data_IF_129896424453
#
_entry.id   IF_129896424453
#
_cell.length_a   1.000
_cell.length_b   1.000
_cell.length_c   1.000
_cell.angle_alpha   90.00
_cell.angle_beta   90.00
_cell.angle_gamma   90.00
#
_symmetry.space_group_name_H-M   'P 1'
#
loop_
_entity.id
_entity.type
_entity.pdbx_description
1 polymer ?
#
# COMPACT_ATOMS: atom_id res chain seq x y z
N UNK A 1 9.75 4.21 -20.95
CA UNK A 1 9.12 2.96 -20.36
C UNK A 1 7.77 3.22 -19.14
N UNK A 2 6.82 3.07 -19.67
CA UNK A 2 5.16 3.91 -18.39
C UNK A 2 5.41 3.25 -16.69
N UNK A 3 5.12 3.63 -15.90
CA UNK A 3 5.20 2.74 -14.53
C UNK A 3 4.74 1.72 -14.67
N UNK A 4 3.58 1.41 -15.18
CA UNK A 4 2.43 0.33 -15.08
C UNK A 4 3.59 -0.77 -15.98
N UNK A 5 4.23 -0.51 -17.50
CA UNK A 5 5.32 -1.00 -17.71
C UNK A 5 6.25 -1.96 -17.20
N UNK A 6 6.84 -1.29 -16.54
CA UNK A 6 8.27 -1.52 -15.74
C UNK A 6 7.56 -2.77 -14.38
N UNK A 7 6.16 -2.45 -14.09
CA UNK A 7 5.87 -3.73 -13.55
C UNK A 7 5.14 -5.01 -13.92
N UNK A 8 4.90 -4.56 -15.43
CA UNK A 8 4.55 -5.94 -15.97
C UNK A 8 5.85 -6.33 -16.56
N UNK A 9 7.09 -5.60 -16.85
CA UNK A 9 7.93 -6.18 -16.82
C UNK A 9 8.74 -6.94 -15.96
N UNK A 10 9.04 -6.40 -14.94
CA UNK A 10 9.47 -7.18 -13.48
C UNK A 10 8.76 -8.55 -13.32
N UNK A 11 7.41 -8.71 -13.99
CA UNK A 11 6.88 -9.46 -12.90
C UNK A 11 6.54 -11.25 -14.75
N UNK A 12 7.33 -10.68 -15.70
CA UNK A 12 7.72 -11.48 -16.70
C UNK A 12 9.25 -11.44 -16.51
N UNK A 13 10.02 -10.90 -15.27
CA UNK A 13 11.53 -11.85 -14.63
C UNK A 13 12.39 -10.56 -15.86
N UNK A 14 11.96 -9.68 -16.40
CA UNK A 14 13.08 -8.76 -17.23
C UNK A 14 13.86 -7.94 -16.49
N UNK A 15 14.98 -7.81 -16.41
CA UNK A 15 16.33 -7.12 -15.05
C UNK A 15 17.11 -6.14 -15.81
N UNK A 16 17.52 -5.59 -14.98
CA UNK A 16 18.50 -4.24 -15.17
C UNK A 16 17.57 -2.56 -15.30
N UNK A 17 16.54 -2.72 -14.51
CA UNK A 17 15.90 -1.55 -14.23
C UNK A 17 15.95 -1.14 -13.03
N UNK A 18 16.43 0.70 -13.22
CA UNK A 18 17.50 1.79 -12.66
C UNK A 18 16.08 1.86 -11.14
N UNK A 19 15.07 1.78 -11.26
CA UNK A 19 14.30 1.19 -9.96
C UNK A 19 13.26 0.17 -9.88
N UNK A 20 13.22 -0.49 -8.73
CA UNK A 20 12.22 -1.61 -8.76
C UNK A 20 10.60 -0.99 -8.96
N UNK A 21 9.28 -1.28 -8.96
CA UNK A 21 7.98 -1.07 -9.10
C UNK A 21 7.70 -0.70 -7.48
N UNK A 22 6.65 0.72 -7.34
CA UNK A 22 6.37 0.62 -6.16
C UNK A 22 4.51 0.49 -6.52
N UNK A 23 4.23 -0.43 -5.28
CA UNK A 23 2.67 -1.00 -5.35
C UNK A 23 2.55 -0.83 -4.06
N UNK A 24 1.36 0.91 -3.78
CA UNK A 24 0.80 0.93 -2.18
C UNK A 24 -0.29 0.32 -2.06
N UNK A 25 -0.44 -0.39 -1.10
CA UNK A 25 -1.86 -1.25 -0.72
C UNK A 25 -2.51 -0.31 0.10
N UNK A 26 -3.21 0.59 -0.67
CA UNK A 26 -4.22 1.94 0.10
C UNK A 26 -5.37 1.96 -0.12
N UNK A 27 -6.23 0.54 0.65
CA UNK A 27 -7.63 0.19 0.53
C UNK A 27 -8.17 1.18 1.58
N UNK A 28 -8.62 1.50 2.91
CA UNK A 28 -9.29 2.15 3.24
C UNK A 28 -8.61 3.18 3.28
N UNK A 29 -7.19 3.33 3.50
CA UNK A 29 -6.49 4.18 3.51
C UNK A 29 -6.55 5.43 2.79
N UNK A 30 -6.73 5.22 1.29
CA UNK A 30 -7.46 6.12 0.05
C UNK A 30 -8.22 6.83 0.60
N UNK A 31 -9.19 6.77 1.85
CA UNK A 31 -10.46 7.46 1.91
C UNK A 31 -9.55 8.57 2.93
N UNK A 32 -8.82 8.57 3.94
CA UNK A 32 -8.35 9.29 4.36
C UNK A 32 -7.56 10.53 3.80
N UNK A 33 -6.90 10.12 2.60
CA UNK A 33 -6.68 10.95 1.63
C UNK A 33 -7.31 12.00 0.92
N UNK A 34 -8.67 11.64 1.35
CA UNK A 34 -9.91 12.85 0.98
C UNK A 34 -11.10 12.92 1.67
N UNK A 35 -11.10 12.76 3.02
CA UNK A 35 -11.37 12.75 4.11
C UNK A 35 -12.89 12.33 4.18
N UNK A 36 -12.74 11.24 3.57
CA UNK A 36 -13.97 9.82 3.59
C UNK A 36 -13.63 8.70 4.55
N UNK A 37 -14.22 8.41 5.30
CA UNK A 37 -14.01 7.24 5.66
C UNK A 37 -14.30 5.82 4.77
N UNK A 38 -13.88 4.57 5.84
CA UNK A 38 -13.95 3.14 5.00
C UNK A 38 -15.22 2.64 4.93
N UNK A 39 -16.21 3.35 5.59
CA UNK A 39 -17.58 2.72 5.04
C UNK A 39 -18.44 3.40 4.19
N UNK A 40 -17.81 5.20 4.05
CA UNK A 40 -18.16 5.83 3.01
C UNK A 40 -17.75 5.06 1.30
N UNK A 41 -16.75 4.90 1.59
CA UNK A 41 -15.76 4.53 -0.03
C UNK A 41 -16.16 2.91 -0.12
N UNK A 42 -16.35 2.08 0.93
CA UNK A 42 -16.75 0.37 0.40
C UNK A 42 -18.32 0.23 0.51
N UNK A 43 -19.10 1.75 0.55
CA UNK A 43 -20.54 1.23 0.02
C UNK A 43 -20.49 2.67 -1.10
N UNK A 44 -19.86 3.27 -1.71
CA UNK A 44 -19.96 4.07 -3.11
C UNK A 44 -19.03 4.31 -3.69
N UNK A 45 -19.31 4.16 -4.96
CA UNK A 45 -18.41 3.40 -6.34
C UNK A 45 -17.82 4.80 -6.15
N UNK A 46 -18.28 6.29 -6.46
CA UNK A 46 -17.97 7.36 -6.79
C UNK A 46 -16.94 8.25 -6.25
N UNK A 47 -16.87 7.57 -4.63
CA UNK A 47 -16.49 8.05 -3.48
C UNK A 47 -15.06 7.27 -3.76
N UNK A 48 -14.86 6.09 -3.85
CA UNK A 48 -13.78 5.13 -3.57
C UNK A 48 -13.15 5.10 -5.24
N UNK A 49 -13.78 5.81 -6.23
CA UNK A 49 -13.02 6.54 -7.42
C UNK A 49 -12.14 7.37 -6.99
N UNK A 50 -13.09 8.72 -6.21
CA UNK A 50 -12.46 9.85 -6.07
C UNK A 50 -11.09 8.98 -4.99
N UNK A 51 -11.55 8.40 -4.15
CA UNK A 51 -10.54 8.24 -3.08
C UNK A 51 -8.81 7.41 -3.51
N UNK A 52 -9.27 6.96 -4.78
CA UNK A 52 -8.27 5.75 -5.49
C UNK A 52 -7.52 6.68 -6.56
N UNK A 53 -8.49 8.03 -6.83
CA UNK A 53 -7.40 8.86 -8.04
C UNK A 53 -6.66 9.83 -6.76
N UNK A 54 -6.45 10.23 -5.45
CA UNK A 54 -5.89 10.60 -4.69
C UNK A 54 -4.78 9.72 -4.10
N UNK A 55 -4.77 8.58 -3.89
CA UNK A 55 -3.47 7.86 -4.03
C UNK A 55 -2.94 7.64 -5.36
N UNK A 56 -3.42 7.50 -6.67
CA UNK A 56 -2.79 7.91 -8.07
C UNK A 56 -2.09 9.03 -8.11
N UNK A 57 -2.62 10.08 -7.56
CA UNK A 57 -2.03 11.70 -7.23
C UNK A 57 -1.06 11.96 -6.29
N UNK A 58 -0.91 11.32 -5.45
CA UNK A 58 -0.21 11.62 -4.03
C UNK A 58 1.18 10.62 -4.34
N UNK A 59 0.81 9.14 -4.34
CA UNK A 59 1.92 7.74 -4.57
C UNK A 59 1.91 7.51 -5.63
N UNK A 60 2.06 7.75 -6.89
CA UNK A 60 2.23 7.45 -8.28
C UNK A 60 2.27 6.36 -8.08
N UNK A 61 1.95 5.29 -7.89
CA UNK A 61 1.61 3.96 -8.06
C UNK A 61 2.18 3.16 -9.74
N UNK A 62 2.98 2.48 -9.42
CA UNK A 62 3.53 1.34 -10.75
C UNK A 62 1.68 0.40 -11.19
N UNK A 63 1.54 0.36 -9.80
CA UNK A 63 0.50 -1.22 -9.54
C UNK A 63 -0.16 -0.09 -8.92
N UNK A 64 -1.88 -0.54 -8.67
CA UNK A 64 -2.48 -0.60 -7.77
C UNK A 64 -4.06 -1.35 -6.95
N UNK A 65 -4.24 -1.55 -5.88
CA UNK A 65 -5.84 -1.94 -6.05
C UNK A 65 -6.61 -1.73 -5.68
N UNK A 66 -7.79 -1.66 -6.58
CA UNK A 66 -9.12 -1.01 -6.21
C UNK A 66 -9.45 -1.34 -5.35
N UNK A 67 -9.59 -2.37 -4.62
CA UNK A 67 -10.19 -2.96 -3.37
C UNK A 67 -9.17 -3.67 -2.50
N UNK A 68 -9.17 -3.61 -1.21
CA UNK A 68 -8.94 -4.17 0.09
C UNK A 68 -9.34 -4.42 0.94
N UNK A 69 -10.31 -5.20 0.51
CA UNK A 69 -11.32 -6.14 1.52
C UNK A 69 -11.65 -7.73 1.05
N UNK A 70 -11.35 -7.94 2.28
CA UNK A 70 -11.68 -10.05 2.16
C UNK A 70 -12.78 -10.28 2.86
N UNK A 71 -14.31 -9.29 2.32
CA UNK A 71 -15.04 -9.72 3.09
C UNK A 71 -15.99 -9.80 1.94
N UNK A 72 -15.82 -9.39 0.72
CA UNK A 72 -17.09 -9.19 -0.44
C UNK A 72 -17.52 -11.13 -0.98
N UNK A 73 -16.35 -11.31 -0.81
CA UNK A 73 -17.19 -13.02 -1.31
C UNK A 73 -17.51 -13.65 -0.03
N UNK A 74 -17.80 -13.49 1.30
CA UNK A 74 -18.49 -13.74 2.25
C UNK A 74 -19.34 -13.42 2.47
N UNK A 75 -19.64 -12.17 2.42
CA UNK A 75 -21.09 -11.20 2.28
C UNK A 75 -21.49 -12.06 1.11
N UNK A 76 -20.74 -12.12 -0.17
CA UNK A 76 -21.95 -12.55 -1.00
C UNK A 76 -22.51 -13.41 -0.95
N UNK A 77 -21.66 -14.99 -0.14
CA UNK A 77 -22.14 -16.02 0.20
C UNK A 77 -22.65 -16.12 1.65
N UNK A 78 -23.54 -15.09 2.42
CA UNK A 78 -24.14 -14.96 3.37
C UNK A 78 -23.79 -14.71 4.59
N UNK A 79 -22.46 -14.27 4.70
CA UNK A 79 -21.91 -14.08 5.66
C UNK A 79 -21.92 -12.68 6.57
N UNK A 80 -22.81 -12.45 7.79
CA UNK A 80 -22.97 -10.72 8.18
C UNK A 80 -21.58 -10.38 8.60
N UNK A 81 -21.89 -9.13 8.02
CA UNK A 81 -20.26 -8.42 8.51
C UNK A 81 -20.42 -7.43 10.07
N UNK A 82 -19.32 -6.98 10.38
CA UNK A 82 -19.49 -6.12 11.49
C UNK A 82 -18.82 -5.19 10.91
N UNK A 83 -18.98 -3.96 11.00
CA UNK A 83 -18.95 -2.13 10.30
C UNK A 83 -18.13 -1.73 11.72
N UNK A 84 -17.35 -1.10 11.62
CA UNK A 84 -16.65 -0.48 13.07
C UNK A 84 -17.22 0.99 12.63
N UNK A 85 -18.02 1.39 14.08
CA UNK A 85 -18.68 2.78 13.66
C UNK A 85 -17.13 3.72 13.85
N UNK A 86 -16.38 4.08 13.93
CA UNK A 86 -14.86 4.76 13.70
C UNK A 86 -14.78 4.76 12.34
N UNK A 87 -15.30 3.84 11.61
CA UNK A 87 -14.95 3.97 9.70
C UNK A 87 -13.32 4.31 9.44
N UNK A 88 -12.46 3.74 10.28
CA UNK A 88 -10.99 3.68 10.33
C UNK A 88 -10.43 2.16 9.90
N UNK A 89 -11.43 1.10 9.45
CA UNK A 89 -10.76 -0.15 9.42
C UNK A 89 -11.95 -0.97 8.48
N UNK A 90 -11.68 -1.47 7.85
CA UNK A 90 -12.42 -2.81 6.60
C UNK A 90 -13.47 -3.37 7.73
N UNK A 91 -14.45 -3.83 7.21
CA UNK A 91 -15.77 -4.68 7.76
C UNK A 91 -15.06 -6.29 8.23
N UNK A 92 -15.90 -6.66 9.37
CA UNK A 92 -14.83 -7.98 9.44
C UNK A 92 -16.15 -8.79 9.72
N UNK A 93 -15.90 -10.48 9.20
CA UNK A 93 -16.69 -11.22 9.16
C UNK A 93 -17.57 -11.66 10.38
N UNK A 94 -18.55 -11.60 11.33
CA UNK A 94 -19.36 -11.79 12.16
C UNK A 94 -20.18 -13.10 12.30
N UNK A 95 -20.69 -13.64 11.16
CA UNK A 95 -21.32 -15.08 11.22
C UNK A 95 -20.84 -15.84 9.99
N UNK A 96 -20.84 -16.95 10.43
CA UNK A 96 -20.59 -18.37 9.81
C UNK A 96 -21.44 -19.13 9.21
N UNK A 97 -21.78 -19.32 8.30
CA UNK A 97 -23.08 -20.23 7.55
C UNK A 97 -22.95 -21.19 7.99
N UNK A 98 -22.07 -21.94 7.92
CA UNK A 98 -21.72 -23.58 7.94
C UNK A 98 -21.26 -23.90 9.31
N UNK A 99 -20.93 -23.06 10.75
CA UNK A 99 -19.98 -23.12 11.74
C UNK A 99 -21.09 -24.24 12.27
N UNK A 100 -21.74 -24.96 12.48
CA UNK A 100 -22.72 -26.10 13.03
C UNK A 100 -22.61 -27.19 12.42
N UNK A 101 -23.05 -27.15 11.21
CA UNK A 101 -23.25 -28.11 9.99
C UNK A 101 -22.07 -28.12 8.76
N UNK A 102 -21.54 -29.54 9.27
CA UNK A 102 -20.79 -29.48 7.90
C UNK A 102 -21.40 -29.92 6.62
N UNK A 103 -21.81 -29.08 5.66
CA UNK A 103 -22.14 -28.76 4.50
C UNK A 103 -21.94 -28.12 3.76
N UNK A 104 -21.25 -28.62 2.22
CA UNK A 104 -20.63 -27.83 1.26
C UNK A 104 -21.96 -26.84 0.81
N UNK A 105 -21.51 -25.86 0.29
CA UNK A 105 -22.46 -24.43 -0.29
C UNK A 105 -23.21 -25.26 -1.68
N UNK A 106 -24.25 -24.80 -2.30
CA UNK A 106 -24.56 -25.28 -2.88
C UNK A 106 -24.31 -24.45 -4.03
N UNK A 107 -23.28 -24.74 -5.51
CA UNK A 107 -22.91 -24.27 -6.71
C UNK A 107 -23.72 -23.01 -7.20
N UNK A 108 -25.23 -23.11 -6.85
CA UNK A 108 -26.02 -21.64 -6.83
C UNK A 108 -25.41 -20.54 -6.18
N UNK A 109 -25.04 -20.33 -4.91
CA UNK A 109 -24.34 -19.49 -4.44
C UNK A 109 -22.90 -18.85 -5.08
N UNK A 110 -22.28 -19.60 -5.70
CA UNK A 110 -21.33 -18.58 -6.09
C UNK A 110 -21.73 -17.79 -6.80
N UNK A 111 -20.90 -16.20 -6.28
CA UNK A 111 -21.38 -15.25 -6.31
C UNK A 111 -21.40 -14.62 -7.80
N UNK A 112 -21.98 -13.69 -8.23
CA UNK A 112 -22.00 -12.93 -9.68
C UNK A 112 -22.21 -11.63 -9.41
N UNK A 113 -22.04 -10.70 -10.49
CA UNK A 113 -21.77 -9.56 -10.39
C UNK A 113 -23.06 -8.18 -9.48
N UNK A 114 -24.23 -9.08 -9.20
CA UNK A 114 -25.46 -8.37 -8.76
C UNK A 114 -25.26 -8.39 -7.45
N UNK A 115 -24.32 -9.45 -6.88
CA UNK A 115 -24.55 -9.93 -5.61
C UNK A 115 -23.53 -9.11 -4.57
N UNK A 116 -23.84 -8.94 -3.09
CA UNK A 116 -23.42 -8.15 -2.33
C UNK A 116 -22.77 -7.04 -2.75
N UNK A 117 -21.83 -6.67 -2.29
CA UNK A 117 -20.80 -5.26 -2.61
C UNK A 117 -20.69 -4.99 -4.13
N UNK A 118 -20.40 -6.46 -5.14
CA UNK A 118 -20.04 -6.47 -6.18
C UNK A 118 -19.76 -5.23 -7.25
N UNK A 119 -21.65 -5.14 -7.37
CA UNK A 119 -21.68 -3.64 -8.10
C UNK A 119 -21.09 -2.20 -8.11
N UNK A 120 -20.89 -2.51 -6.53
CA UNK A 120 -19.82 -0.90 -6.32
C UNK A 120 -18.74 -1.23 -7.15
N UNK A 121 -18.25 -2.55 -6.55
CA UNK A 121 -16.47 -2.68 -6.49
C UNK A 121 -16.10 -2.94 -8.66
N UNK A 122 -17.02 -3.56 -9.56
CA UNK A 122 -17.04 -3.53 -10.76
C UNK A 122 -17.43 -1.90 -11.16
N UNK A 123 -17.97 -1.23 -10.63
CA UNK A 123 -18.33 0.37 -11.37
C UNK A 123 -17.33 1.20 -10.80
N UNK A 124 -16.28 0.46 -9.74
CA UNK A 124 -15.42 1.65 -9.85
C UNK A 124 -13.99 0.72 -10.61
N UNK A 125 -13.93 -0.31 -10.48
CA UNK A 125 -12.90 -1.01 -11.08
C UNK A 125 -12.95 -0.49 -13.23
N UNK A 126 -14.24 -0.23 -13.28
CA UNK A 126 -14.20 0.05 -14.70
C UNK A 126 -13.69 1.62 -15.00
N UNK A 127 -14.36 2.37 -13.87
CA UNK A 127 -14.09 3.74 -13.91
C UNK A 127 -12.28 4.06 -14.08
N UNK A 128 -11.74 2.97 -12.65
CA UNK A 128 -10.09 3.54 -12.54
C UNK A 128 -9.94 3.32 -13.75
N UNK A 129 -10.27 1.68 -14.52
CA UNK A 129 -9.23 1.57 -15.87
C UNK A 129 -9.75 2.71 -16.78
N UNK A 130 -10.46 3.08 -17.08
CA UNK A 130 -10.94 4.53 -18.08
C UNK A 130 -9.93 5.32 -17.65
N UNK A 131 -9.53 6.03 -16.28
CA UNK A 131 -9.10 7.21 -15.74
C UNK A 131 -7.39 6.99 -15.60
N UNK A 132 -7.04 5.88 -15.30
CA UNK A 132 -5.40 5.86 -14.92
C UNK A 132 -4.54 4.73 -15.60
N UNK A 133 -5.13 4.19 -16.84
CA UNK A 133 -4.90 2.56 -17.36
C UNK A 133 -3.41 2.37 -18.35
N UNK A 134 -3.02 3.70 -18.50
CA UNK A 134 -2.07 4.12 -19.71
C UNK A 134 -0.60 3.94 -18.63
N UNK A 135 -0.85 4.56 -17.32
CA UNK A 135 0.30 4.41 -16.66
C UNK A 135 0.02 3.41 -15.15
N UNK A 136 -0.69 2.99 -14.38
CA UNK A 136 -0.60 2.39 -13.54
C UNK A 136 -1.55 1.08 -13.54
N UNK A 137 -1.05 -0.43 -13.34
CA UNK A 137 -1.44 -1.20 -13.66
C UNK A 137 -2.40 -1.56 -12.37
N UNK A 138 -4.20 -2.12 -12.50
CA UNK A 138 -4.89 -2.47 -11.37
C UNK A 138 -5.17 -4.09 -11.32
N UNK A 139 -4.92 -4.04 -9.78
CA UNK A 139 -5.25 -5.66 -9.22
C UNK A 139 -6.51 -5.13 -8.54
N UNK A 140 -6.99 -6.29 -9.14
CA UNK A 140 -7.98 -7.15 -8.37
C UNK A 140 -8.08 -8.07 -7.47
N UNK A 141 -8.23 -7.88 -6.22
CA UNK A 141 -7.92 -8.49 -4.69
C UNK A 141 -9.03 -9.61 -4.48
N UNK A 142 -9.07 -10.87 -3.86
CA UNK A 142 -9.89 -12.02 -4.24
C UNK A 142 -9.51 -12.46 -2.54
N UNK A 143 -10.48 -12.70 -1.68
CA UNK A 143 -10.18 -13.49 -0.49
C UNK A 143 -9.99 -15.21 -0.86
N UNK A 144 -8.77 -15.30 -0.74
CA UNK A 144 -8.45 -16.66 -0.96
C UNK A 144 -8.81 -18.20 -0.23
N UNK A 145 -9.07 -19.27 -1.28
CA UNK A 145 -9.95 -20.23 -0.52
C UNK A 145 -10.29 -20.42 0.67
N UNK A 146 -8.94 -20.68 1.52
CA UNK A 146 -8.58 -21.11 2.75
C UNK A 146 -9.54 -20.08 3.75
N UNK A 147 -8.91 -19.14 3.37
CA UNK A 147 -9.61 -17.60 4.55
C UNK A 147 -11.14 -17.45 4.36
N UNK A 148 -11.39 -18.05 2.65
CA UNK A 148 -13.27 -17.86 2.48
C UNK A 148 -13.56 -19.31 2.81
N UNK A 149 -12.67 -20.45 3.08
CA UNK A 149 -13.23 -21.51 3.85
C UNK A 149 -13.93 -21.32 5.19
N UNK A 150 -12.59 -20.40 6.04
CA UNK A 150 -13.09 -20.53 7.56
C UNK A 150 -14.11 -19.11 7.59
N UNK A 151 -14.43 -18.05 6.69
CA UNK A 151 -15.26 -17.40 7.00
C UNK A 151 -16.50 -18.52 6.60
N UNK A 152 -16.74 -19.47 6.07
CA UNK A 152 -17.69 -19.86 6.15
C UNK A 152 -18.25 -21.04 6.73
N UNK A 153 -16.72 -21.75 7.66
CA UNK A 153 -16.95 -22.33 8.25
C UNK A 153 -17.00 -22.36 9.72
N UNK A 154 -16.06 -21.33 9.64
CA UNK A 154 -15.88 -20.61 11.30
C UNK A 154 -14.44 -21.87 11.84
N UNK A 155 -13.54 -21.28 13.00
CA UNK A 155 -12.81 -21.98 13.89
C UNK A 155 -12.55 -23.67 13.19
N UNK A 156 -14.05 -24.32 13.45
CA UNK A 156 -14.49 -25.76 12.79
C UNK A 156 -13.48 -26.02 12.05
N UNK A 157 -13.12 -25.70 10.97
CA UNK A 157 -12.31 -25.77 9.37
C UNK A 157 -10.95 -26.44 10.27
N UNK A 158 -10.56 -25.81 11.03
CA UNK A 158 -8.91 -26.37 11.38
C UNK A 158 -8.84 -28.01 12.37
N UNK A 159 -10.34 -27.92 13.21
CA UNK A 159 -10.27 -29.07 12.92
C UNK A 159 -10.79 -30.23 12.85
N UNK A 160 -11.47 -29.84 11.04
CA UNK A 160 -11.92 -30.58 10.25
C UNK A 160 -10.67 -31.05 9.16
N UNK A 161 -9.32 -30.31 9.17
CA UNK A 161 -8.43 -30.69 8.87
C UNK A 161 -8.03 -32.02 8.90
N UNK A 162 -7.74 -32.60 10.48
CA UNK A 162 -7.58 -33.80 11.03
C UNK A 162 -8.25 -34.32 10.94
N UNK A 163 -9.71 -34.21 11.21
CA UNK A 163 -11.07 -35.32 11.86
C UNK A 163 -11.34 -35.68 10.47
N UNK A 164 -11.43 -35.11 9.17
CA UNK A 164 -12.24 -35.00 7.90
C UNK A 164 -11.91 -34.22 6.91
N UNK A 165 -10.92 -34.83 6.32
CA UNK A 165 -9.89 -33.94 5.03
C UNK A 165 -10.82 -34.38 3.72
N UNK A 166 -11.58 -35.40 3.72
CA UNK A 166 -12.23 -35.49 2.29
C UNK A 166 -13.55 -34.06 2.15
N UNK A 167 -14.30 -33.76 3.83
CA UNK A 167 -15.14 -32.69 4.00
C UNK A 167 -14.20 -31.31 3.26
N UNK A 168 -12.99 -31.13 3.75
CA UNK A 168 -12.29 -29.63 4.02
C UNK A 168 -12.05 -29.84 2.16
N UNK A 169 -11.59 -30.71 1.60
CA UNK A 169 -11.27 -31.21 0.24
C UNK A 169 -12.25 -30.76 -0.65
N UNK A 170 -14.00 -30.56 -0.18
CA UNK A 170 -14.95 -30.56 -0.60
C UNK A 170 -14.95 -29.40 -0.58
N UNK A 171 -15.15 -28.52 0.28
CA UNK A 171 -14.82 -27.07 0.50
C UNK A 171 -13.94 -26.06 0.39
N UNK A 172 -12.71 -26.68 0.46
CA UNK A 172 -11.68 -26.03 -0.79
C UNK A 172 -12.37 -25.99 -2.07
N UNK A 173 -12.55 -26.91 -2.97
CA UNK A 173 -12.99 -27.22 -4.06
C UNK A 173 -14.06 -26.12 -4.56
N UNK A 174 -14.66 -25.84 -3.47
CA UNK A 174 -16.12 -25.12 -3.58
C UNK A 174 -15.10 -23.44 -3.60
N UNK A 175 -14.46 -23.25 -2.87
CA UNK A 175 -14.04 -21.84 -2.43
C UNK A 175 -13.44 -21.69 -3.71
N UNK A 176 -12.52 -22.57 -3.95
CA UNK A 176 -11.72 -21.98 -5.59
C UNK A 176 -12.58 -21.99 -6.35
N UNK A 177 -14.18 -22.47 -6.65
CA UNK A 177 -15.08 -21.86 -8.06
C UNK A 177 -15.14 -20.41 -7.48
N UNK A 178 -15.74 -20.58 -6.28
CA UNK A 178 -15.78 -19.22 -6.32
C UNK A 178 -14.64 -18.06 -6.62
N UNK A 179 -13.65 -18.38 -6.10
CA UNK A 179 -12.43 -17.20 -6.73
C UNK A 179 -12.09 -17.80 -7.85
N UNK A 180 -12.45 -18.59 -8.33
CA UNK A 180 -12.61 -18.63 -10.17
C UNK A 180 -13.09 -17.50 -10.63
N UNK A 181 -14.65 -17.90 -10.37
CA UNK A 181 -15.79 -16.57 -10.91
C UNK A 181 -15.63 -15.67 -10.57
N UNK A 182 -15.10 -14.78 -9.02
CA UNK A 182 -14.66 -13.41 -9.33
C UNK A 182 -13.12 -13.20 -9.97
N UNK A 183 -12.42 -13.81 -10.53
CA UNK A 183 -11.63 -14.02 -11.31
C UNK A 183 -12.12 -13.41 -12.65
N UNK A 184 -13.07 -13.98 -12.85
CA UNK A 184 -13.49 -13.97 -13.83
C UNK A 184 -13.93 -12.47 -14.06
N UNK A 185 -14.87 -12.30 -13.20
CA UNK A 185 -15.62 -10.65 -13.11
C UNK A 185 -14.86 -9.64 -13.05
N UNK A 186 -13.34 -9.77 -12.48
CA UNK A 186 -12.55 -8.75 -12.57
C UNK A 186 -11.71 -8.78 -13.62
N UNK A 187 -11.67 -9.74 -14.26
CA UNK A 187 -10.92 -9.68 -15.53
C UNK A 187 -11.83 -8.96 -16.55
N UNK A 188 -13.05 -9.48 -16.57
CA UNK A 188 -13.87 -8.55 -17.72
C UNK A 188 -13.84 -7.33 -17.54
N UNK A 189 -13.71 -6.79 -16.11
CA UNK A 189 -13.71 -5.31 -15.93
C UNK A 189 -12.48 -4.66 -15.76
N UNK A 190 -11.51 -5.42 -16.44
CA UNK A 190 -10.35 -4.21 -16.98
C UNK A 190 -9.09 -4.84 -16.07
N UNK A 191 -9.00 -5.68 -14.85
CA UNK A 191 -8.23 -5.65 -14.07
C UNK A 191 -6.97 -6.02 -14.99
N UNK A 192 -5.71 -6.02 -14.63
CA UNK A 192 -4.64 -6.24 -15.14
C UNK A 192 -3.89 -7.53 -14.43
N UNK A 193 -4.22 -7.62 -12.72
CA UNK A 193 -3.23 -8.36 -12.22
C UNK A 193 -4.64 -8.92 -11.31
N UNK A 194 -4.62 -10.30 -10.95
CA UNK A 194 -5.34 -10.91 -10.02
C UNK A 194 -4.54 -11.68 -8.72
N UNK A 195 -4.55 -10.84 -7.49
CA UNK A 195 -4.04 -11.36 -6.51
C UNK A 195 -5.39 -12.30 -5.82
N UNK A 196 -4.74 -12.80 -5.02
CA UNK A 196 -5.36 -13.93 -3.95
C UNK A 196 -4.94 -13.59 -2.72
N UNK A 197 -5.66 -13.24 -1.70
CA UNK A 197 -5.20 -13.01 -0.41
C UNK A 197 -5.62 -13.56 0.90
N UNK A 198 -4.85 -14.43 1.14
CA UNK A 198 -5.07 -15.56 2.34
C UNK A 198 -4.07 -15.75 3.23
N UNK A 199 -4.28 -14.88 4.57
CA UNK A 199 -3.80 -14.84 5.97
C UNK A 199 -3.17 -15.73 6.79
N UNK A 200 -4.62 -17.16 6.42
CA UNK A 200 -4.80 -18.14 6.90
C UNK A 200 -3.42 -19.36 6.27
N UNK A 201 -3.07 -19.03 5.57
CA UNK A 201 -1.70 -19.79 5.11
C UNK A 201 -0.13 -20.03 5.63
N UNK A 202 -0.50 -18.76 7.00
CA UNK A 202 0.44 -18.95 7.50
C UNK A 202 0.42 -19.36 8.87
N UNK A 203 -0.91 -19.61 9.15
CA UNK A 203 -1.25 -20.23 10.44
C UNK A 203 -1.26 -21.93 10.45
N UNK A 204 -1.12 -22.48 9.22
CA UNK A 204 -0.98 -24.06 8.82
C UNK A 204 0.48 -24.57 8.33
N UNK A 205 0.52 -25.58 8.72
CA UNK A 205 1.93 -26.21 8.23
C UNK A 205 2.18 -26.59 6.97
N UNK A 206 3.16 -26.90 6.35
CA UNK A 206 3.14 -26.84 4.82
C UNK A 206 2.70 -27.94 4.20
N UNK A 207 2.81 -29.04 4.60
CA UNK A 207 1.98 -30.40 4.57
C UNK A 207 0.60 -30.04 4.63
N UNK A 208 -0.21 -29.96 5.42
CA UNK A 208 -1.58 -29.35 4.93
C UNK A 208 -1.49 -28.46 3.64
N UNK A 209 -1.01 -27.38 3.44
CA UNK A 209 -0.66 -26.81 1.98
C UNK A 209 -0.47 -27.70 1.37
N UNK A 210 0.29 -28.39 1.25
CA UNK A 210 0.39 -29.59 0.51
C UNK A 210 -0.69 -30.17 -0.01
N UNK A 211 -1.08 -30.68 0.89
CA UNK A 211 -2.54 -31.16 1.10
C UNK A 211 -3.78 -31.13 0.63
N UNK A 212 -4.29 -29.89 0.79
CA UNK A 212 -5.92 -29.24 0.77
C UNK A 212 -5.38 -28.10 -0.34
N UNK A 213 -4.39 -27.40 -0.48
CA UNK A 213 -4.40 -25.92 -1.43
C UNK A 213 -3.30 -25.73 -2.32
N UNK A 214 -1.73 -26.66 -2.59
CA UNK A 214 -1.42 -26.91 -3.67
C UNK A 214 -2.20 -26.76 -5.36
N UNK A 215 -3.13 -27.68 -4.93
CA UNK A 215 -3.69 -27.63 -6.56
C UNK A 215 -4.30 -27.08 -6.96
N UNK A 216 -5.41 -26.77 -6.13
CA UNK A 216 -6.38 -25.68 -6.32
C UNK A 216 -5.60 -24.28 -6.57
N UNK A 217 -4.59 -23.77 -5.58
CA UNK A 217 -4.22 -22.46 -5.74
C UNK A 217 -3.48 -22.81 -7.40
N UNK A 218 -2.59 -23.79 -7.86
CA UNK A 218 -2.03 -24.03 -8.98
C UNK A 218 -3.24 -24.49 -10.41
N UNK A 219 -3.99 -24.67 -10.41
CA UNK A 219 -5.12 -24.65 -10.82
C UNK A 219 -5.57 -23.25 -11.58
N UNK A 220 -6.11 -22.03 -10.28
CA UNK A 220 -6.35 -20.92 -9.92
C UNK A 220 -5.58 -20.29 -11.01
N UNK A 221 -4.03 -20.53 -10.70
CA UNK A 221 -2.78 -19.15 -11.24
C UNK A 221 -2.43 -19.91 -12.65
N UNK A 222 -2.75 -20.86 -12.93
CA UNK A 222 -2.94 -21.80 -14.43
C UNK A 222 -3.94 -20.59 -15.26
N UNK A 223 -4.92 -20.92 -14.61
CA UNK A 223 -6.16 -20.23 -15.80
C UNK A 223 -6.14 -18.64 -15.54
N UNK A 224 -5.35 -18.12 -14.78
CA UNK A 224 -4.61 -16.60 -14.99
C UNK A 224 -3.54 -16.41 -16.11
N UNK A 225 -2.54 -17.05 -16.15
CA UNK A 225 -1.70 -17.13 -17.18
C UNK A 225 -2.43 -17.82 -18.31
N UNK A 226 -3.76 -18.51 -18.74
CA UNK A 226 -4.38 -18.94 -20.06
C UNK A 226 -4.68 -17.67 -20.39
N UNK A 227 -5.19 -16.64 -19.27
CA UNK A 227 -5.49 -15.60 -19.45
C UNK A 227 -4.68 -14.25 -20.13
N UNK A 228 -3.72 -14.67 -19.95
CA UNK A 228 -2.84 -13.62 -20.16
C UNK A 228 -2.31 -12.28 -18.75
N UNK A 229 -2.68 -13.17 -17.98
CA UNK A 229 -3.09 -11.79 -16.74
C UNK A 229 -1.94 -12.12 -15.66
N UNK A 230 -1.18 -11.36 -14.88
CA UNK A 230 -0.30 -12.35 -13.94
C UNK A 230 -1.28 -12.72 -12.65
N UNK A 231 -0.44 -13.14 -11.41
CA UNK A 231 -1.31 -13.77 -10.52
C UNK A 231 -0.23 -13.20 -9.34
N UNK A 232 -0.58 -12.86 -8.24
CA UNK A 232 -0.03 -12.54 -7.21
C UNK A 232 -0.90 -13.12 -5.86
N UNK A 233 0.30 -14.04 -5.51
CA UNK A 233 -0.32 -14.52 -3.85
C UNK A 233 -0.04 -13.84 -2.51
N UNK A 234 -0.66 -13.30 -1.47
CA UNK A 234 -0.33 -12.62 -0.94
C UNK A 234 -0.69 -13.21 0.89
N UNK A 235 0.43 -13.15 1.25
CA UNK A 235 0.37 -13.73 2.60
C UNK A 235 0.57 -13.14 3.81
N UNK A 236 -0.33 -12.81 4.67
CA UNK A 236 0.09 -12.29 6.30
C UNK A 236 0.35 -12.78 7.12
N UNK A 237 1.30 -12.38 8.10
CA UNK A 237 2.20 -13.27 8.86
C UNK A 237 3.60 -13.46 8.59
N UNK A 238 3.83 -14.05 9.84
CA UNK A 238 5.04 -14.96 9.09
C UNK A 238 5.13 -16.44 8.15
N UNK A 239 5.20 -16.04 7.37
CA UNK A 239 5.35 -17.07 6.12
C UNK A 239 6.38 -17.48 6.18
N UNK A 240 7.28 -17.41 6.55
CA UNK A 240 8.75 -18.42 6.60
C UNK A 240 8.85 -19.55 6.12
N UNK A 241 8.64 -20.36 6.98
CA UNK A 241 8.64 -21.57 6.67
C UNK A 241 7.68 -21.82 5.95
N UNK A 242 6.38 -21.33 5.70
CA UNK A 242 6.33 -22.16 4.18
C UNK A 242 6.34 -21.49 2.83
N UNK A 243 7.13 -20.36 2.96
CA UNK A 243 7.95 -19.63 1.26
C UNK A 243 8.03 -20.84 0.48
N UNK A 244 8.46 -21.96 0.47
CA UNK A 244 8.79 -23.12 -0.25
C UNK A 244 7.55 -24.19 -1.09
N UNK A 245 6.61 -24.32 -0.42
CA UNK A 245 4.75 -24.50 -0.79
C UNK A 245 4.25 -23.48 -1.48
N UNK A 246 4.26 -22.23 -1.11
CA UNK A 246 3.84 -21.01 -1.60
C UNK A 246 4.22 -20.84 -3.16
N UNK A 247 5.31 -20.75 -2.89
CA UNK A 247 6.38 -20.57 -4.28
C UNK A 247 5.94 -21.67 -5.50
N UNK A 248 5.74 -22.93 -5.06
CA UNK A 248 5.26 -24.78 -5.55
C UNK A 248 3.87 -24.25 -6.06
N UNK A 249 2.86 -23.39 -5.47
CA UNK A 249 1.54 -23.11 -6.40
C UNK A 249 2.02 -22.61 -7.57
N UNK A 250 2.96 -22.06 -7.66
CA UNK A 250 3.23 -21.06 -8.88
C UNK A 250 2.30 -20.05 -9.11
N UNK A 251 2.43 -18.61 -8.32
CA UNK A 251 1.81 -17.45 -8.58
C UNK A 251 3.28 -16.90 -9.38
N UNK A 252 2.83 -15.89 -10.14
CA UNK A 252 3.96 -14.95 -10.75
C UNK A 252 4.60 -13.95 -9.46
N UNK A 253 3.62 -13.81 -8.43
CA UNK A 253 4.12 -12.81 -7.32
C UNK A 253 4.05 -13.16 -6.46
N UNK A 254 4.72 -13.32 -5.47
CA UNK A 254 4.20 -13.41 -3.90
C UNK A 254 4.76 -12.37 -2.95
N UNK A 255 3.72 -11.53 -2.46
CA UNK A 255 3.80 -10.45 -1.59
C UNK A 255 3.62 -11.29 -0.19
N UNK A 256 5.06 -10.66 0.57
CA UNK A 256 5.08 -11.15 1.73
C UNK A 256 4.90 -10.00 3.12
N UNK A 257 4.54 -10.34 4.45
CA UNK A 257 4.20 -9.11 5.69
C UNK A 257 5.76 -8.95 6.42
N UNK A 258 5.44 -8.24 6.95
CA UNK A 258 6.58 -7.90 7.61
C UNK A 258 7.61 -8.39 8.54
N UNK A 259 6.92 -9.46 8.32
CA UNK A 259 7.55 -10.56 9.67
C UNK A 259 8.82 -11.87 8.42
N UNK A 260 8.71 -11.72 7.10
CA UNK A 260 9.66 -12.21 6.17
C UNK A 260 10.98 -11.26 6.13
N UNK A 261 11.71 -12.29 6.31
CA UNK A 261 13.06 -11.77 6.07
C UNK A 261 12.95 -11.69 4.49
N UNK A 262 13.43 -10.05 3.59
CA UNK A 262 13.07 -9.96 2.25
C UNK A 262 14.12 -10.88 1.08
N UNK A 263 15.83 -11.08 2.00
CA UNK A 263 17.07 -11.33 0.93
C UNK A 263 16.67 -13.52 1.19
N UNK A 264 15.97 -13.68 2.12
CA UNK A 264 15.51 -14.98 2.42
C UNK A 264 14.69 -15.76 1.49
N UNK A 265 13.67 -14.63 1.61
CA UNK A 265 12.63 -15.15 0.52
C UNK A 265 12.34 -14.87 -0.82
N UNK A 266 13.62 -13.90 -1.10
CA UNK A 266 13.78 -13.25 -2.34
C UNK A 266 14.93 -14.97 -3.07
N UNK A 267 15.49 -15.18 -1.74
CA UNK A 267 16.34 -16.40 -2.48
C UNK A 267 15.71 -17.82 -2.98
N UNK A 268 14.39 -17.76 -1.84
CA UNK A 268 13.88 -19.00 -2.57
C UNK A 268 12.50 -18.33 -3.53
N UNK A 269 12.44 -17.38 -3.65
CA UNK A 269 11.08 -16.90 -4.90
C UNK A 269 12.00 -17.06 -6.43
N UNK A 270 13.56 -16.74 -6.15
CA UNK A 270 14.11 -16.75 -7.52
C UNK A 270 14.03 -18.43 -7.66
N UNK A 271 13.95 -19.63 -6.90
CA UNK A 271 14.55 -20.78 -7.20
C UNK A 271 13.38 -21.33 -8.18
N UNK A 272 12.37 -20.95 -8.07
CA UNK A 272 10.65 -21.25 -8.75
C UNK A 272 10.68 -19.93 -9.50
N UNK A 273 11.16 -18.91 -9.84
CA UNK A 273 10.18 -18.19 -11.43
C UNK A 273 9.51 -16.90 -10.73
N UNK A 274 9.12 -16.80 -9.53
CA UNK A 274 8.25 -15.90 -8.47
C UNK A 274 9.06 -14.74 -8.33
N UNK A 275 8.11 -13.75 -8.61
CA UNK A 275 8.57 -12.24 -8.26
C UNK A 275 8.24 -12.14 -6.40
N UNK A 276 9.61 -11.30 -5.82
CA UNK A 276 8.90 -11.03 -4.40
C UNK A 276 8.25 -9.46 -4.18
N UNK A 277 7.07 -9.34 -3.66
CA UNK A 277 6.34 -8.22 -3.11
C UNK A 277 6.58 -7.99 -1.42
N UNK A 278 6.76 -6.78 -0.98
CA UNK A 278 6.84 -6.11 0.21
C UNK A 278 8.09 -6.08 0.56
N UNK A 279 8.57 -5.64 2.10
CA UNK A 279 7.31 -5.21 2.73
C UNK A 279 7.77 -4.34 3.92
N UNK A 280 7.42 -3.42 3.24
CA UNK A 280 7.37 -1.73 4.22
C UNK A 280 6.74 -2.39 5.48
N UNK A 281 7.43 -2.22 7.13
CA UNK A 281 6.54 -2.45 8.11
C UNK A 281 5.14 -1.20 8.28
N UNK A 282 4.44 -1.44 8.53
CA UNK A 282 2.97 -0.66 8.50
C UNK A 282 2.72 0.13 9.78
N UNK A 283 3.00 -0.26 11.03
CA UNK A 283 3.01 0.54 12.30
C UNK A 283 4.18 1.07 12.77
N UNK A 284 5.31 0.52 12.99
CA UNK A 284 6.41 1.25 13.40
C UNK A 284 6.82 2.11 12.41
N UNK A 285 6.93 2.33 11.09
CA UNK A 285 7.58 2.88 9.67
C UNK A 285 6.54 3.58 9.20
N UNK A 286 5.52 3.42 8.81
CA UNK A 286 4.76 3.84 7.90
C UNK A 286 3.63 4.52 8.53
N UNK A 287 2.77 4.29 9.75
CA UNK A 287 1.99 5.03 10.70
C UNK A 287 2.75 5.89 12.24
N UNK A 288 3.74 5.69 12.27
CA UNK A 288 4.23 6.01 13.27
C UNK A 288 5.49 6.56 12.95
N UNK A 289 6.50 6.52 12.05
CA UNK A 289 7.76 6.82 11.02
C UNK A 289 7.27 8.08 10.77
N UNK A 290 8.81 8.82 10.49
CA UNK A 290 8.95 9.72 9.63
C UNK A 290 9.25 8.78 8.20
N UNK A 291 9.03 10.32 7.26
CA UNK A 291 9.29 10.35 6.17
C UNK A 291 10.75 9.61 5.84
N UNK A 292 11.75 9.78 6.37
CA UNK A 292 13.10 9.05 6.47
C UNK A 292 13.20 7.82 6.78
N UNK A 293 11.81 7.56 8.02
CA UNK A 293 12.03 6.25 8.47
C UNK A 293 11.53 5.37 7.15
N UNK A 294 10.23 6.16 6.52
CA UNK A 294 9.76 5.11 5.31
C UNK A 294 10.62 5.03 4.03
N UNK A 295 11.49 5.91 3.75
CA UNK A 295 12.66 6.02 2.45
C UNK A 295 13.63 5.26 3.10
N UNK A 296 14.07 4.86 4.55
CA UNK A 296 15.48 3.82 5.13
C UNK A 296 14.85 2.68 4.52
N UNK A 297 13.59 2.40 5.18
CA UNK A 297 13.35 1.36 4.90
C UNK A 297 13.45 0.98 3.31
N UNK A 298 12.67 1.52 2.39
CA UNK A 298 12.90 1.30 1.01
C UNK A 298 14.35 1.02 0.66
N UNK A 299 14.82 1.69 1.06
CA UNK A 299 16.84 1.55 0.75
C UNK A 299 17.24 0.29 1.21
N UNK A 300 17.33 -0.09 2.31
CA UNK A 300 17.23 -1.13 3.28
C UNK A 300 16.58 -2.55 2.38
N UNK A 301 15.61 -2.60 1.71
CA UNK A 301 14.86 -3.60 1.33
C UNK A 301 15.48 -3.99 0.14
N UNK A 302 15.59 -2.83 -0.88
CA UNK A 302 16.59 -2.66 -1.94
C UNK A 302 18.18 -3.20 -1.84
N UNK A 303 19.01 -3.24 -0.86
CA UNK A 303 20.30 -3.44 -0.27
C UNK A 303 20.26 -5.14 0.16
N UNK A 304 19.34 -4.96 1.09
CA UNK A 304 19.20 -6.51 1.28
C UNK A 304 18.88 -7.09 0.21
N UNK A 305 17.85 -7.10 -0.89
CA UNK A 305 17.76 -8.07 -2.24
C UNK A 305 19.06 -7.73 -3.40
N UNK A 306 20.15 -7.09 -2.99
CA UNK A 306 21.16 -6.63 -3.99
C UNK A 306 20.87 -6.11 -5.49
N UNK A 307 19.55 -5.27 -5.08
CA UNK A 307 19.17 -4.41 -6.78
C UNK A 307 17.87 -4.73 -6.52
N UNK A 308 17.34 -4.89 -7.79
CA UNK A 308 15.64 -4.45 -8.13
C UNK A 308 15.17 -5.26 -8.94
N UNK A 309 15.93 -6.07 -9.41
CA UNK A 309 15.68 -7.58 -10.16
C UNK A 309 14.52 -8.62 -9.31
N UNK A 310 13.27 -8.91 -9.93
CA UNK A 310 12.67 -10.05 -8.90
C UNK A 310 11.82 -9.19 -7.94
N UNK A 311 11.91 -7.97 -8.03
CA UNK A 311 11.22 -7.46 -6.58
C UNK A 311 10.60 -6.12 -7.07
N UNK A 312 9.55 -6.28 -6.15
CA UNK A 312 8.46 -4.95 -5.81
C UNK A 312 8.72 -4.82 -4.65
N UNK A 313 8.35 -2.86 -4.69
CA UNK A 313 8.13 -2.77 -3.20
C UNK A 313 6.92 -2.46 -2.60
N UNK A 314 6.71 -2.89 -1.83
CA UNK A 314 5.05 -2.12 -1.10
C UNK A 314 5.29 -2.75 0.29
N UNK A 315 4.17 -2.44 0.97
CA UNK A 315 3.85 -2.34 2.32
C UNK A 315 3.78 -4.16 2.54
N UNK A 316 4.06 -4.36 3.96
CA UNK A 316 3.65 -5.92 4.17
C UNK A 316 2.20 -6.14 4.12
N UNK A 317 1.39 -5.61 4.18
CA UNK A 317 -0.11 -5.44 4.06
C UNK A 317 -1.01 -4.22 3.58
N UNK A 318 -2.45 -4.43 3.90
CA UNK A 318 -2.73 -2.70 3.61
C UNK A 318 -2.17 -2.25 4.78
N UNK A 319 -2.44 -0.51 3.90
CA UNK A 319 -1.59 0.52 4.99
C UNK A 319 -2.47 0.98 5.96
N UNK A 320 -2.50 1.07 6.96
CA UNK A 320 -3.13 1.48 8.03
C UNK A 320 -3.91 2.96 7.61
N UNK A 321 -5.43 3.20 8.10
CA UNK A 321 -5.99 4.53 7.47
C UNK A 321 -5.61 5.45 7.76
N UNK A 322 -4.99 6.16 8.90
CA UNK A 322 -4.13 6.88 9.61
C UNK A 322 -2.44 7.31 9.15
N UNK A 323 -2.01 6.22 8.38
CA UNK A 323 -0.65 6.52 7.34
C UNK A 323 -0.84 8.30 7.23
N UNK A 324 0.33 8.85 7.79
CA UNK A 324 0.64 9.96 6.88
C UNK A 324 0.84 10.57 5.54
N UNK A 325 0.21 10.80 4.66
CA UNK A 325 -0.12 10.86 3.05
C UNK A 325 2.32 10.85 2.27
N UNK A 326 2.49 11.71 3.25
CA UNK A 326 4.37 12.26 3.16
C UNK A 326 4.65 10.95 3.31
N UNK A 327 4.30 9.76 4.27
CA UNK A 327 4.93 8.48 4.39
C UNK A 327 4.50 7.71 2.91
N UNK A 328 3.92 7.77 2.53
CA UNK A 328 3.72 7.00 1.06
C UNK A 328 4.16 7.59 0.17
N UNK A 329 4.25 9.20 0.18
CA UNK A 329 5.16 10.43 -0.88
C UNK A 329 6.47 9.20 -0.82
N UNK A 330 7.35 9.12 0.48
CA UNK A 330 8.98 8.97 0.52
C UNK A 330 8.89 7.67 0.35
N UNK A 331 7.95 6.72 0.23
CA UNK A 331 7.91 5.81 -0.23
C UNK A 331 8.69 6.06 -1.51
N UNK A 332 7.90 6.28 -2.64
CA UNK A 332 7.72 6.53 -3.76
C UNK A 332 9.11 7.02 -4.41
N UNK A 333 9.71 8.30 -3.51
CA UNK A 333 10.21 8.67 -3.78
C UNK A 333 11.96 8.41 -3.27
N UNK A 334 11.68 6.95 -2.45
CA UNK A 334 12.78 6.25 -2.53
C UNK A 334 13.00 5.57 -3.32
N UNK A 335 11.93 4.99 -4.16
CA UNK A 335 11.84 3.78 -5.11
C UNK A 335 12.51 4.71 -6.48
N UNK A 336 11.94 5.76 -6.64
CA UNK A 336 12.47 6.62 -8.02
C UNK A 336 13.39 7.49 -8.02
N UNK A 337 14.43 8.15 -6.64
CA UNK A 337 15.52 9.04 -6.88
C UNK A 337 16.24 8.26 -6.00
N UNK A 338 16.61 6.70 -6.04
CA UNK A 338 17.52 5.72 -5.26
C UNK A 338 18.62 6.00 -4.74
N UNK A 339 19.58 6.47 -5.75
CA UNK A 339 21.04 6.79 -5.29
C UNK A 339 21.06 8.20 -4.50
N UNK A 340 20.17 9.43 -4.81
CA UNK A 340 20.28 10.47 -3.91
C UNK A 340 20.01 10.07 -2.79
N UNK A 341 18.49 9.66 -2.34
CA UNK A 341 17.95 9.16 -1.41
C UNK A 341 18.57 8.33 -0.33
N UNK A 342 19.43 7.16 -0.77
CA UNK A 342 20.61 6.58 -0.36
C UNK A 342 21.85 7.50 0.18
N UNK A 343 22.17 8.15 -0.83
CA UNK A 343 23.28 9.25 -0.49
C UNK A 343 22.59 10.23 0.64
N UNK A 344 21.82 10.55 0.92
CA UNK A 344 21.22 11.27 1.68
C UNK A 344 21.03 10.61 2.92
N UNK A 345 20.70 9.59 2.85
CA UNK A 345 20.39 9.01 4.15
C UNK A 345 21.88 7.55 4.47
N UNK A 346 22.94 7.83 4.27
CA UNK A 346 24.04 7.29 4.30
C UNK A 346 24.58 7.11 6.01
N UNK A 347 24.30 8.29 6.82
CA UNK A 347 24.37 8.17 7.83
C UNK A 347 23.57 8.72 8.61
N UNK A 348 21.97 8.23 8.58
CA UNK A 348 21.29 8.23 8.81
C UNK A 348 20.82 7.00 9.67
N UNK A 349 21.43 7.12 10.93
CA UNK A 349 20.84 6.24 12.23
C UNK A 349 19.61 6.55 12.96
N UNK A 350 18.16 5.83 12.54
CA UNK A 350 17.23 5.80 13.34
C UNK A 350 17.42 5.72 15.07
N UNK A 351 18.44 5.60 15.61
CA UNK A 351 19.06 5.15 16.69
C UNK A 351 20.05 6.14 17.58
N UNK A 352 20.67 6.82 16.46
CA UNK A 352 22.19 7.50 17.03
C UNK A 352 22.22 8.80 16.04
N UNK A 353 22.04 9.77 16.43
CA UNK A 353 21.92 11.12 16.15
C UNK A 353 23.08 12.49 16.26
N UNK A 354 22.77 13.22 15.10
CA UNK A 354 23.89 14.32 14.60
C UNK A 354 24.16 15.16 15.64
N UNK A 355 24.74 14.92 16.93
CA UNK A 355 25.23 15.99 17.44
C UNK A 355 26.31 16.98 17.74
N UNK A 356 26.99 17.01 16.13
CA UNK A 356 28.17 17.33 16.24
C UNK A 356 28.06 18.66 15.14
N UNK A 357 26.97 19.07 14.62
CA UNK A 357 26.74 20.37 13.56
C UNK A 357 25.77 21.40 14.53
N UNK A 358 26.55 22.46 14.74
CA UNK A 358 26.29 23.20 15.20
C UNK A 358 24.99 24.48 14.35
N UNK A 359 24.12 24.39 14.60
CA UNK A 359 22.78 25.47 13.87
C UNK A 359 22.35 26.52 14.51
N UNK A 360 22.73 27.66 14.71
CA UNK A 360 22.12 28.62 15.09
C UNK A 360 20.39 29.25 14.14
N UNK A 361 19.73 28.87 15.48
CA UNK A 361 17.97 29.39 14.99
C UNK A 361 18.15 30.86 14.83
N UNK A 362 17.01 31.42 14.18
CA UNK A 362 16.66 32.60 14.04
C UNK A 362 16.31 32.94 15.21
N UNK A 363 16.23 34.38 15.94
CA UNK A 363 15.61 35.16 16.52
C UNK A 363 14.24 35.16 16.56
N UNK A 364 13.48 34.72 16.01
CA UNK A 364 11.98 34.69 15.56
C UNK A 364 11.23 36.05 15.92
N UNK A 365 11.32 36.49 17.38
CA UNK A 365 10.82 37.71 17.78
C UNK A 365 11.00 38.87 17.34
N UNK A 366 12.06 38.94 16.79
CA UNK A 366 13.37 39.81 16.53
C UNK A 366 12.84 40.34 14.61
N UNK A 367 12.24 39.80 14.29
CA UNK A 367 11.85 39.60 12.73
C UNK A 367 10.97 41.18 12.52
N UNK A 368 11.65 41.67 11.75
CA UNK A 368 10.70 42.72 10.77
C UNK A 368 9.48 42.50 9.75
N UNK A 369 9.54 40.99 9.54
CA UNK A 369 8.55 40.07 8.70
C UNK A 369 8.29 39.04 9.04
N UNK A 370 7.24 38.31 8.25
CA UNK A 370 7.58 36.62 9.24
C UNK A 370 8.38 36.05 8.10
N UNK A 371 8.82 34.94 8.71
CA UNK A 371 10.32 34.33 7.71
C UNK A 371 9.13 32.77 7.30
N UNK A 372 9.08 32.77 6.42
CA UNK A 372 8.45 31.42 6.32
C UNK A 372 9.59 30.15 6.00
N UNK A 373 9.80 29.08 6.74
CA UNK A 373 10.49 28.17 5.74
C UNK A 373 10.17 27.18 5.53
N UNK A 374 10.38 26.81 4.28
CA UNK A 374 9.89 25.55 4.16
C UNK A 374 10.68 24.15 3.89
N UNK A 375 10.62 23.38 4.42
CA UNK A 375 11.95 21.91 4.59
C UNK A 375 10.99 20.78 3.75
N UNK A 376 11.77 20.72 2.65
CA UNK A 376 11.61 19.45 1.58
C UNK A 376 12.37 18.80 1.39
N UNK A 377 11.97 17.13 1.50
CA UNK A 377 13.16 16.57 0.74
C UNK A 377 14.28 16.73 -0.29
N UNK A 378 13.29 17.41 -1.75
CA UNK A 378 14.32 17.98 -2.72
C UNK A 378 12.87 18.15 -3.44
N UNK A 379 12.73 19.96 -3.59
CA UNK A 379 11.84 19.74 -4.78
C UNK A 379 11.98 20.11 -6.07
N UNK A 380 13.43 19.94 -6.18
CA UNK A 380 13.40 19.40 -7.70
C UNK A 380 13.39 18.19 -8.51
N UNK A 381 12.83 17.02 -7.11
CA UNK A 381 12.88 15.80 -7.65
C UNK A 381 11.60 15.17 -7.02
N UNK A 382 10.98 15.65 -5.76
CA UNK A 382 10.19 15.36 -5.34
C UNK A 382 8.62 16.01 -5.93
N UNK A 383 8.05 15.16 -6.04
CA UNK A 383 6.40 16.31 -6.74
C UNK A 383 6.08 16.95 -5.39
N UNK A 384 5.53 16.61 -4.47
CA UNK A 384 4.92 16.80 -2.90
C UNK A 384 5.71 18.38 -2.58
N UNK A 385 7.02 18.00 -3.06
CA UNK A 385 7.99 19.46 -2.08
C UNK A 385 8.12 20.41 -3.40
N UNK A 386 7.85 19.73 -5.24
CA UNK A 386 7.70 20.80 -5.73
C UNK A 386 6.61 21.51 -5.85
N UNK A 387 5.28 20.83 -5.42
CA UNK A 387 3.99 21.83 -5.34
C UNK A 387 4.28 22.58 -4.12
N UNK A 388 4.44 22.43 -2.96
CA UNK A 388 4.51 23.10 -1.93
C UNK A 388 5.27 24.24 -2.22
N UNK A 389 6.61 24.44 -2.78
CA UNK A 389 7.68 24.91 -3.29
C UNK A 389 7.10 25.97 -4.47
N UNK A 390 6.18 25.62 -5.33
CA UNK A 390 5.18 26.03 -6.08
C UNK A 390 4.09 27.38 -5.16
N UNK A 391 3.20 26.61 -4.58
CA UNK A 391 2.66 27.41 -3.99
C UNK A 391 3.17 28.21 -3.15
N UNK A 392 4.46 27.96 -2.25
CA UNK A 392 5.01 29.78 -1.28
C UNK A 392 5.80 30.54 -2.34
N UNK A 393 6.21 29.97 -3.94
CA UNK A 393 6.79 30.95 -4.81
C UNK A 393 5.70 31.64 -5.14
N UNK A 394 4.90 31.19 -5.79
CA UNK A 394 3.19 31.87 -6.21
C UNK A 394 2.56 33.11 -4.86
N UNK A 395 2.51 32.26 -3.94
CA UNK A 395 1.97 33.30 -2.81
C UNK A 395 3.25 34.67 -2.59
N UNK A 396 4.68 34.68 -3.00
CA UNK A 396 4.97 35.35 -2.86
C UNK A 396 5.28 36.37 -3.95
N UNK A 397 4.84 35.62 -4.79
CA UNK A 397 4.89 36.46 -6.37
C UNK A 397 3.18 37.95 -6.18
N UNK A 398 2.82 37.16 -5.90
CA UNK A 398 1.47 38.01 -5.11
C UNK A 398 1.69 38.85 -3.82
N UNK A 399 2.44 38.57 -3.07
CA UNK A 399 2.78 39.86 -2.01
C UNK A 399 4.04 39.56 -1.53
N UNK A 400 5.00 40.13 -1.43
CA UNK A 400 6.69 39.74 -1.78
C UNK A 400 6.56 40.60 -0.59
N UNK A 401 5.45 41.72 -0.32
CA UNK A 401 6.33 42.37 0.97
C UNK A 401 6.30 42.02 2.23
N UNK A 402 5.11 40.79 1.91
CA UNK A 402 4.24 40.28 3.32
C UNK A 402 5.32 39.14 4.31
N UNK A 403 6.18 38.64 3.16
CA UNK A 403 7.29 37.48 4.33
C UNK A 403 8.40 37.57 3.56
N UNK A 404 9.48 37.00 4.32
CA UNK A 404 10.45 36.26 3.00
C UNK A 404 10.53 34.92 3.31
N UNK A 405 10.87 34.08 2.28
CA UNK A 405 10.89 32.27 2.57
C UNK A 405 12.24 31.86 1.95
N UNK A 406 12.14 30.90 2.68
CA UNK A 406 13.89 29.67 2.82
C UNK A 406 13.46 28.56 2.31
N UNK A 407 14.06 27.70 1.69
CA UNK A 407 13.88 26.15 1.33
C UNK A 407 15.02 25.80 2.11
N UNK A 408 15.08 24.27 3.17
CA UNK A 408 15.69 24.01 3.31
C UNK A 408 15.27 22.50 3.03
N UNK A 409 16.27 21.96 2.02
CA UNK A 409 15.89 20.66 1.51
C UNK A 409 17.00 19.83 2.18
N UNK A 410 16.32 18.72 2.36
CA UNK A 410 17.21 17.84 2.84
C UNK A 410 18.10 16.75 2.38
N UNK A 411 19.14 17.13 1.64
CA UNK A 411 19.80 16.68 0.85
C UNK A 411 21.58 17.42 0.94
N UNK A 412 21.36 18.27 1.83
CA UNK A 412 22.72 19.35 2.50
C UNK A 412 22.92 18.96 3.88
N UNK A 413 23.78 18.43 4.40
CA UNK A 413 24.27 18.74 5.78
C UNK A 413 23.63 19.63 6.99
N UNK A 414 23.67 20.86 6.51
CA UNK A 414 22.77 21.98 7.47
C UNK A 414 21.96 22.32 7.54
N UNK A 415 20.87 21.73 6.21
CA UNK A 415 19.02 21.67 6.20
C UNK A 415 18.79 20.23 7.13
N UNK A 416 19.68 19.14 6.30
CA UNK A 416 19.36 17.80 7.86
C UNK A 416 19.55 18.36 9.29
N UNK A 417 20.41 19.20 10.01
CA UNK A 417 20.77 19.33 10.91
C UNK A 417 19.59 20.81 12.13
N UNK A 418 19.33 21.27 10.38
CA UNK A 418 18.33 22.25 10.45
C UNK A 418 16.63 21.75 10.75
N UNK A 419 16.73 20.79 10.22
CA UNK A 419 14.82 20.14 9.86
C UNK A 419 15.27 19.27 11.44
N UNK A 420 16.13 18.71 11.95
CA UNK A 420 16.27 17.95 13.68
C UNK A 420 15.78 19.23 14.94
N UNK A 421 16.84 20.41 14.44
CA UNK A 421 16.79 20.96 15.60
C UNK A 421 15.31 21.96 15.55
N UNK A 422 14.57 21.83 14.83
CA UNK A 422 12.90 22.49 14.48
C UNK A 422 12.23 21.19 14.84
N UNK A 423 13.01 20.15 15.06
CA UNK A 423 11.55 19.00 15.28
C UNK A 423 10.71 18.79 14.15
N UNK A 424 11.36 18.88 12.84
CA UNK A 424 10.46 18.86 12.00
C UNK A 424 10.35 17.19 11.90
N UNK A 425 9.53 16.93 12.06
CA UNK A 425 8.75 14.91 11.94
C UNK A 425 8.02 14.42 10.74
N UNK A 426 7.75 15.39 9.67
CA UNK A 426 7.45 15.13 8.04
C UNK A 426 7.83 16.26 7.06
N UNK A 427 7.85 15.83 6.02
CA UNK A 427 8.54 16.56 5.46
C UNK A 427 7.66 16.38 3.37
N UNK A 428 6.87 17.63 3.02
CA UNK A 428 7.65 18.83 3.02
C UNK A 428 6.52 19.24 4.02
N UNK A 429 6.59 19.95 4.54
CA UNK A 429 6.30 21.12 5.90
C UNK A 429 6.69 22.69 6.23
N UNK A 430 5.57 23.42 5.84
CA UNK A 430 5.83 24.53 6.14
C UNK A 430 5.96 25.52 7.50
N UNK A 431 6.92 26.25 7.77
CA UNK A 431 7.02 26.58 9.20
C UNK A 431 6.80 28.17 8.88
N UNK A 432 6.30 28.59 9.85
CA UNK A 432 6.29 30.38 9.72
C UNK A 432 6.92 30.66 11.71
N UNK A 433 7.86 31.34 11.33
CA UNK A 433 8.27 32.43 12.75
C UNK A 433 8.77 30.86 13.59
N UNK A 434 9.43 29.93 13.31
CA UNK A 434 9.68 29.13 14.04
C UNK A 434 8.42 27.93 14.66
N UNK A 435 7.52 27.97 13.79
CA UNK A 435 6.26 27.00 14.60
C UNK A 435 5.66 26.49 13.20
N UNK A 436 5.46 25.17 13.27
CA UNK A 436 5.04 24.25 12.18
C UNK A 436 3.83 24.71 11.60
N UNK A 437 3.42 25.21 10.84
CA UNK A 437 1.73 25.41 10.27
C UNK A 437 1.11 24.66 9.93
N UNK A 438 1.71 24.37 8.76
CA UNK A 438 1.46 22.83 7.62
C UNK A 438 2.25 21.94 7.75
N UNK A 439 2.02 20.85 8.66
CA UNK A 439 2.53 19.64 8.28
C UNK A 439 1.94 18.32 6.97
N UNK A 440 2.61 18.27 5.86
CA UNK A 440 2.46 17.66 4.87
C UNK A 440 1.34 17.72 4.51
N UNK A 441 0.85 19.14 4.54
CA UNK A 441 -0.25 19.39 3.71
C UNK A 441 -0.26 20.61 2.87
N UNK A 442 -0.29 20.84 1.93
CA UNK A 442 -0.29 22.10 0.91
C UNK A 442 -1.47 23.11 0.94
N UNK A 443 -1.83 24.12 1.61
CA UNK A 443 -2.65 24.99 1.96
C UNK A 443 -2.42 26.07 0.10
N UNK A 444 -4.10 26.33 0.04
CA UNK A 444 -4.51 27.21 -1.22
C UNK A 444 -3.35 28.23 -0.89
N UNK A 445 -3.35 29.17 -2.15
CA UNK A 445 -1.81 30.20 -2.35
C UNK A 445 -3.28 31.62 -0.69
N UNK A 446 -4.31 31.42 -1.62
CA UNK A 446 -5.55 32.33 -0.26
C UNK A 446 -5.76 32.04 1.27
N UNK A 447 -5.41 30.81 1.50
CA UNK A 447 -5.31 30.27 2.83
C UNK A 447 -3.91 30.57 3.39
N UNK A 448 -2.62 30.32 2.70
CA UNK A 448 -1.68 30.93 3.26
C UNK A 448 -1.20 31.97 3.36
N UNK A 449 -1.45 32.65 2.37
CA UNK A 449 -1.69 34.62 2.49
C UNK A 449 -2.52 34.98 3.34
N UNK A 450 -3.47 34.59 3.92
CA UNK A 450 -4.70 34.72 5.11
C UNK A 450 -3.76 34.58 6.74
N UNK A 451 -3.36 33.50 6.14
CA UNK A 451 -2.39 33.05 7.51
C UNK A 451 -0.86 33.75 8.09
N UNK A 452 -0.80 34.24 7.29
CA UNK A 452 0.93 35.02 7.11
C UNK A 452 0.24 36.48 7.23
N UNK A 453 -1.15 36.84 7.00
CA UNK A 453 -1.29 37.81 7.50
C UNK A 453 -1.57 37.97 8.89
N UNK A 454 -2.26 36.59 9.67
CA UNK A 454 -2.54 36.63 11.04
C UNK A 454 -1.38 36.99 12.08
N UNK A 455 -0.54 36.16 11.30
CA UNK A 455 1.22 35.91 12.12
C UNK A 455 1.68 37.54 11.71
N UNK A 456 2.23 38.31 10.94
CA UNK A 456 2.59 39.35 10.94
C UNK A 456 2.01 40.58 10.91
N UNK A 457 0.88 40.61 11.50
CA UNK A 457 0.02 42.37 11.72
C UNK A 457 -0.02 42.04 13.29
N UNK A 458 1.35 41.93 13.78
CA UNK A 458 1.18 42.57 15.23
C UNK A 458 1.85 43.62 15.17
#
# INVERSE_FOLDING_TARGET
>A
MSDKQLLMSVLQHQKGFARAPWVPFAGVHAGSLCGYDANEILHDADKLVEALMSVNTYYHPDGQPVIFDLQLEAEALGCELYWDEGGKVPPTVRTHPFENEKKIPCRCMIPKEEDGRFPIVLKAMRKMKELVSEHTALYGLICGPLTLASHLRGQMLFMDMYDDADYVHKLIAFCKEVCASVAQMYLQNGMDIIGYVDPLLSQISSEHIEEFLLDAYAELFQHLKTCHVPSCLFVCGDATANLEVLCRMKPDCLSVDENVCMKDALAVCRKYDVVLGGNIQLTITMLHGSSQDNMKAVIDIIEQCEGTDDLIISPGCDMPFDVPVENGIACYQAVTDYENVKTALQYYDPEQTFDDVEIELLHYDDLQRPIVEVFTLDSRTCAACTYTMNMVKEAYHRQSDAFDYIEYMYVDKASIARCRKMNVEHLPCIYVNGNCIWSSRIPTVDEFLSTIKKIGGK
#
